data_IF_641018716261
#
_entry.id   IF_641018716261
#
_cell.length_a   1.000
_cell.length_b   1.000
_cell.length_c   1.000
_cell.angle_alpha   90.00
_cell.angle_beta   90.00
_cell.angle_gamma   90.00
#
_symmetry.space_group_name_H-M   'P 1'
#
loop_
_entity.id
_entity.type
_entity.pdbx_description
1 polymer ?
#
# COMPACT_ATOMS: atom_id res chain seq x y z
N UNK A 1 8.73 -39.98 -2.10
CA UNK A 1 8.40 -38.94 -3.28
C UNK A 1 7.45 -37.80 -2.13
N UNK A 2 7.78 -36.72 -2.35
CA UNK A 2 7.12 -35.67 -1.54
C UNK A 2 6.03 -35.67 -1.94
N UNK A 3 4.99 -35.31 -1.26
CA UNK A 3 3.19 -35.08 -1.65
C UNK A 3 2.99 -34.11 -2.84
N UNK A 4 1.94 -34.02 -3.59
CA UNK A 4 1.53 -32.83 -4.22
C UNK A 4 1.75 -31.62 -3.75
N UNK A 5 0.70 -31.57 -2.57
CA UNK A 5 0.31 -30.57 -1.22
C UNK A 5 1.53 -30.09 -1.08
N UNK A 6 2.72 -30.81 -0.84
CA UNK A 6 4.06 -30.11 0.20
C UNK A 6 4.52 -29.21 -1.36
N UNK A 7 4.56 -29.87 -2.73
CA UNK A 7 5.06 -29.28 -4.01
C UNK A 7 4.52 -27.81 -4.07
N UNK A 8 3.03 -28.15 -4.29
CA UNK A 8 2.22 -26.85 -4.56
C UNK A 8 2.52 -25.87 -3.14
N UNK A 9 2.44 -25.87 -2.24
CA UNK A 9 2.65 -25.29 -0.95
C UNK A 9 3.83 -24.60 -0.96
N UNK A 10 4.82 -25.20 -1.53
CA UNK A 10 6.72 -24.57 -1.58
C UNK A 10 6.66 -23.86 -3.03
N UNK A 11 5.89 -24.17 -4.07
CA UNK A 11 5.67 -23.09 -4.92
C UNK A 11 4.72 -22.32 -4.59
N UNK A 12 3.56 -22.07 -3.57
CA UNK A 12 3.09 -20.54 -3.12
C UNK A 12 4.00 -19.89 -2.33
N UNK A 13 4.77 -20.62 -1.30
CA UNK A 13 5.62 -20.23 -0.24
C UNK A 13 6.92 -19.50 -1.16
N UNK A 14 7.60 -20.13 -2.17
CA UNK A 14 8.57 -19.57 -2.96
C UNK A 14 8.29 -18.40 -4.52
N UNK A 15 7.04 -18.34 -4.48
CA UNK A 15 6.30 -17.04 -5.34
C UNK A 15 5.15 -16.76 -4.50
N UNK A 16 5.46 -16.52 -3.18
CA UNK A 16 4.98 -15.79 -2.40
C UNK A 16 5.46 -14.21 -2.92
N UNK A 17 4.41 -13.25 -3.06
CA UNK A 17 4.34 -11.98 -3.85
C UNK A 17 5.62 -11.23 -3.05
N UNK A 18 6.51 -11.21 -3.56
CA UNK A 18 7.94 -9.77 -2.84
C UNK A 18 7.58 -8.30 -3.50
N UNK A 19 6.37 -8.61 -4.34
CA UNK A 19 6.51 -7.26 -4.56
C UNK A 19 5.02 -6.32 -3.80
N UNK A 20 4.98 -5.53 -3.65
CA UNK A 20 3.79 -4.07 -3.57
C UNK A 20 2.81 -4.21 -4.58
N UNK A 21 1.83 -4.50 -4.56
CA UNK A 21 0.99 -3.97 -5.40
C UNK A 21 0.01 -2.94 -5.22
N UNK A 22 -0.29 -2.54 -6.26
CA UNK A 22 -0.34 -0.59 -6.52
C UNK A 22 -1.93 -0.50 -7.48
N UNK A 23 -3.09 -1.07 -6.53
CA UNK A 23 -4.38 -0.81 -7.64
C UNK A 23 -4.77 0.78 -7.54
N UNK A 24 -4.74 0.42 -9.64
CA UNK A 24 -5.20 2.28 -9.68
C UNK A 24 -6.47 2.51 -10.35
N UNK A 25 -6.83 3.89 -10.43
CA UNK A 25 -8.60 3.65 -10.65
C UNK A 25 -8.45 3.34 -12.27
N UNK A 26 -9.93 2.54 -12.64
CA UNK A 26 -9.62 2.06 -13.95
C UNK A 26 -9.19 0.43 -13.59
N UNK A 27 -9.10 0.18 -12.79
CA UNK A 27 -8.95 -1.83 -12.53
C UNK A 27 -7.31 -1.93 -13.16
N UNK A 28 -6.64 -0.88 -13.29
CA UNK A 28 -4.88 -1.09 -13.21
C UNK A 28 -4.12 -1.69 -12.39
N UNK A 29 -3.43 -2.35 -12.52
CA UNK A 29 -2.83 -3.14 -11.36
C UNK A 29 -1.27 -2.81 -11.86
N UNK A 30 -0.38 -2.69 -10.58
CA UNK A 30 0.95 -2.09 -10.88
C UNK A 30 1.76 -3.06 -9.62
N UNK A 31 2.41 -3.99 -10.06
CA UNK A 31 3.83 -4.59 -9.12
C UNK A 31 5.22 -3.55 -9.13
N UNK A 32 5.52 -3.94 -8.19
CA UNK A 32 7.04 -3.14 -7.78
C UNK A 32 7.24 -3.05 -6.16
N UNK A 33 8.54 -1.92 -6.38
CA UNK A 33 8.56 -1.95 -4.84
C UNK A 33 8.30 -0.82 -3.94
N UNK A 34 7.78 -0.13 -3.13
CA UNK A 34 7.37 0.60 -2.32
C UNK A 34 8.20 1.36 -1.75
N UNK A 35 8.93 2.80 -2.27
CA UNK A 35 9.95 3.53 -1.47
C UNK A 35 9.44 4.44 -0.06
N UNK A 36 8.49 5.34 -0.40
CA UNK A 36 8.33 6.35 0.24
C UNK A 36 7.08 7.26 -0.12
N UNK A 37 6.66 7.92 0.81
CA UNK A 37 5.84 8.99 0.14
C UNK A 37 6.31 10.40 0.19
N UNK A 38 5.86 11.30 -1.26
CA UNK A 38 6.74 12.33 -1.35
C UNK A 38 5.31 13.30 -1.25
N UNK A 39 5.20 14.60 -0.96
CA UNK A 39 4.21 15.31 -0.95
C UNK A 39 4.90 16.83 0.43
N UNK A 40 3.73 18.01 0.59
CA UNK A 40 4.12 18.55 2.12
C UNK A 40 4.38 18.05 2.84
N UNK A 41 5.62 18.56 3.87
CA UNK A 41 5.89 18.22 5.14
C UNK A 41 4.90 17.56 6.27
N UNK A 42 3.75 17.70 6.49
CA UNK A 42 2.59 17.46 7.28
C UNK A 42 2.23 16.55 6.64
N UNK A 43 2.20 15.74 5.13
CA UNK A 43 2.03 14.74 5.09
C UNK A 43 2.52 13.48 5.10
N UNK A 44 3.73 13.86 4.98
CA UNK A 44 4.76 12.77 4.74
C UNK A 44 4.84 12.83 6.25
N UNK A 45 4.95 13.45 7.31
CA UNK A 45 4.93 12.89 8.86
C UNK A 45 3.41 12.55 9.30
N UNK A 46 2.45 12.61 8.77
CA UNK A 46 1.61 11.80 8.84
C UNK A 46 1.32 10.45 8.47
N UNK A 47 2.47 10.48 7.38
CA UNK A 47 2.27 9.17 6.79
C UNK A 47 3.60 8.19 7.13
N UNK A 48 3.96 8.74 7.92
CA UNK A 48 5.51 8.13 8.48
C UNK A 48 5.58 6.76 8.84
N UNK A 49 4.46 6.50 9.68
CA UNK A 49 4.16 5.21 10.16
C UNK A 49 3.84 4.48 9.04
N UNK A 50 3.31 4.78 7.71
CA UNK A 50 3.14 3.51 6.78
C UNK A 50 4.34 3.00 5.89
N UNK A 51 4.79 2.19 6.39
CA UNK A 51 5.98 1.10 5.96
C UNK A 51 5.78 0.18 5.47
N UNK A 52 6.62 -0.82 4.63
CA UNK A 52 6.47 -1.87 4.46
C UNK A 52 6.57 -2.98 5.35
N UNK A 53 7.68 -2.88 6.64
CA UNK A 53 7.17 -3.31 7.78
C UNK A 53 6.77 -3.04 8.65
N UNK A 54 5.32 -2.42 8.39
CA UNK A 54 4.47 -1.85 9.40
C UNK A 54 3.05 -2.33 8.94
N UNK A 55 3.15 -1.62 8.01
CA UNK A 55 1.62 -2.24 7.16
C UNK A 55 1.61 -3.32 6.15
N UNK A 56 0.58 -3.58 6.17
CA UNK A 56 0.21 -4.96 5.17
C UNK A 56 -0.78 -4.37 4.03
N UNK A 57 -1.95 -3.58 4.30
CA UNK A 57 -2.27 -3.13 3.43
C UNK A 57 -3.26 -1.56 3.51
N UNK A 58 -3.54 -0.17 2.45
CA UNK A 58 -3.70 0.67 2.48
C UNK A 58 -4.86 0.29 1.59
N UNK A 59 -5.88 1.43 1.89
CA UNK A 59 -7.09 2.09 0.74
C UNK A 59 -7.22 3.54 1.30
N UNK A 60 -7.42 4.17 -0.48
CA UNK A 60 -7.48 5.48 0.13
C UNK A 60 -8.95 5.92 -0.38
N UNK A 61 -9.98 6.48 0.51
CA UNK A 61 -10.93 7.29 0.26
C UNK A 61 -10.87 8.43 0.02
N UNK A 62 -11.84 8.98 -0.76
CA UNK A 62 -12.01 10.59 -1.19
C UNK A 62 -12.84 10.82 -0.37
N UNK A 63 -12.28 12.12 0.29
CA UNK A 63 -13.00 13.01 1.43
C UNK A 63 -13.45 14.10 0.57
N UNK A 64 -14.96 14.01 0.19
CA UNK A 64 -15.60 15.09 -0.52
C UNK A 64 -15.70 16.10 0.16
N UNK A 65 -14.67 17.48 0.16
CA UNK A 65 -15.00 18.73 0.83
C UNK A 65 -15.25 19.73 -0.63
N UNK A 66 -16.85 20.17 -0.54
CA UNK A 66 -17.43 20.76 -1.38
C UNK A 66 -16.45 22.34 -0.85
N UNK A 67 -15.97 22.95 -1.86
CA UNK A 67 -15.48 24.48 -1.80
C UNK A 67 -14.05 24.29 -2.29
N UNK A 68 -13.39 25.81 -2.54
CA UNK A 68 -12.48 26.10 -2.87
C UNK A 68 -11.05 25.78 -2.35
N UNK A 69 -10.69 24.40 -1.06
CA UNK A 69 -9.87 23.99 -0.40
C UNK A 69 -8.80 22.91 -1.12
N UNK A 70 -8.27 22.58 -1.24
CA UNK A 70 -7.27 21.52 -1.60
C UNK A 70 -7.94 20.38 -1.65
N UNK A 71 -8.23 19.31 -2.37
CA UNK A 71 -8.91 18.14 -2.32
C UNK A 71 -7.96 17.45 -1.32
N UNK A 72 -8.57 16.95 0.16
CA UNK A 72 -8.10 15.95 1.09
C UNK A 72 -8.60 14.37 0.20
N UNK A 73 -7.41 13.91 0.95
CA UNK A 73 -8.02 11.99 0.91
C UNK A 73 -7.48 11.65 1.82
N UNK A 74 -8.98 10.39 2.81
CA UNK A 74 -8.72 9.51 4.09
C UNK A 74 -7.77 8.25 3.49
N UNK A 75 -6.59 8.33 3.83
CA UNK A 75 -5.97 7.01 3.87
C UNK A 75 -5.97 5.96 4.93
N UNK A 76 -7.35 4.52 5.28
CA UNK A 76 -7.09 4.16 5.64
C UNK A 76 -5.70 2.72 5.14
N UNK A 77 -5.07 2.36 6.72
CA UNK A 77 -3.94 1.32 6.56
C UNK A 77 -4.41 0.61 7.61
N UNK A 78 -4.19 -1.08 7.47
CA UNK A 78 -4.07 -1.91 8.61
C UNK A 78 -2.70 -2.25 9.17
N UNK A 79 -2.10 -2.30 10.31
CA UNK A 79 -1.42 -2.36 10.94
C UNK A 79 -0.96 -4.22 10.33
N UNK A 80 0.56 -4.31 10.53
CA UNK A 80 0.54 -6.04 9.85
C UNK A 80 0.46 -6.66 11.31
N UNK A 81 0.16 -7.66 11.77
CA UNK A 81 0.08 -8.35 12.87
C UNK A 81 1.39 -9.72 12.77
N UNK A 82 2.32 -9.72 13.72
CA UNK A 82 3.49 -10.22 13.39
C UNK A 82 3.47 -11.11 14.95
N UNK A 83 2.11 -11.23 15.90
CA UNK A 83 1.90 -12.00 16.90
C UNK A 83 0.74 -12.85 16.46
N UNK A 84 1.69 -14.55 16.80
CA UNK A 84 1.10 -15.66 16.02
C UNK A 84 -0.44 -16.02 17.53
N UNK A 85 -0.53 -14.86 18.00
CA UNK A 85 -1.98 -15.04 18.45
C UNK A 85 -3.11 -14.58 17.69
N UNK A 86 -4.16 -14.60 17.26
CA UNK A 86 -4.82 -14.21 16.40
C UNK A 86 -5.79 -13.45 16.73
N UNK A 87 -5.30 -11.99 17.06
CA UNK A 87 -5.88 -11.31 17.53
C UNK A 87 -6.52 -10.18 16.38
N UNK A 88 -7.61 -10.19 15.87
CA UNK A 88 -8.40 -9.59 15.62
C UNK A 88 -8.12 -8.48 14.40
N UNK A 89 -8.11 -9.09 13.33
CA UNK A 89 -7.45 -8.60 11.87
C UNK A 89 -8.71 -7.46 11.29
N UNK A 90 -8.72 -6.23 12.62
CA UNK A 90 -9.62 -5.27 12.29
C UNK A 90 -9.92 -4.11 12.79
N UNK A 91 -8.62 -3.75 13.58
CA UNK A 91 -8.32 -2.23 13.44
C UNK A 91 -7.17 -1.45 12.35
N UNK A 92 -8.15 -0.68 11.25
CA UNK A 92 -7.93 0.44 10.55
C UNK A 92 -7.70 1.43 11.01
N UNK A 93 -6.52 1.87 10.92
CA UNK A 93 -5.90 3.50 11.14
C UNK A 93 -6.26 4.24 9.83
N UNK A 94 -6.27 5.45 10.40
CA UNK A 94 -6.93 6.23 9.70
C UNK A 94 -5.92 7.80 9.55
N UNK A 95 -5.80 8.03 8.02
CA UNK A 95 -4.75 9.29 8.33
C UNK A 95 -5.23 10.12 6.49
N UNK A 96 -5.42 11.52 7.18
CA UNK A 96 -6.07 12.50 6.26
C UNK A 96 -4.90 13.26 5.79
N UNK A 97 -4.78 13.38 4.40
CA UNK A 97 -3.67 14.04 3.79
C UNK A 97 -3.89 14.77 1.96
N UNK A 98 -2.99 15.71 1.86
CA UNK A 98 -3.22 16.31 0.66
C UNK A 98 -3.25 15.43 -1.03
N UNK A 99 -4.25 15.19 -1.60
CA UNK A 99 -4.68 14.59 -3.09
C UNK A 99 -3.30 14.27 -3.97
N UNK A 100 -2.94 15.38 -3.85
CA UNK A 100 -1.24 15.83 -4.66
C UNK A 100 -0.13 14.70 -3.86
N UNK A 101 -0.36 14.25 -2.80
CA UNK A 101 0.81 13.34 -2.22
C UNK A 101 0.80 12.31 -3.01
N UNK A 102 2.13 11.59 -2.70
CA UNK A 102 2.53 10.70 -4.43
C UNK A 102 3.27 9.39 -3.20
N UNK A 103 2.72 7.96 -4.22
CA UNK A 103 3.77 7.16 -3.46
C UNK A 103 4.99 7.37 -4.58
N UNK A 104 5.58 7.19 -4.15
CA UNK A 104 7.45 6.51 -4.87
C UNK A 104 7.40 5.05 -5.10
N UNK A 105 7.49 4.55 -6.06
CA UNK A 105 7.30 2.94 -6.80
C UNK A 105 8.31 2.76 -7.83
N UNK A 106 8.78 1.38 -7.48
CA UNK A 106 9.78 1.00 -8.52
C UNK A 106 9.18 -0.23 -9.64
N UNK A 107 9.07 0.05 -10.59
CA UNK A 107 7.88 -1.00 -10.79
C UNK A 107 9.09 -2.47 -11.26
N UNK A 108 7.98 -3.54 -10.95
CA UNK A 108 8.72 -4.69 -11.23
C UNK A 108 9.66 -4.58 -12.60
N UNK A 109 10.58 -5.04 -12.49
CA UNK A 109 11.55 -5.30 -14.08
C UNK A 109 11.78 -3.85 -14.99
N UNK A 110 11.77 -3.06 -13.80
CA UNK A 110 12.66 -1.60 -13.93
C UNK A 110 13.52 -0.74 -13.15
N UNK A 111 14.30 -0.57 -13.03
CA UNK A 111 15.33 0.49 -12.60
C UNK A 111 14.48 1.98 -12.62
N UNK A 112 13.74 2.33 -13.11
CA UNK A 112 12.94 3.76 -13.19
C UNK A 112 12.09 3.86 -11.75
N UNK A 113 12.38 4.62 -11.25
CA UNK A 113 11.35 5.02 -10.09
C UNK A 113 10.21 5.92 -10.81
N UNK A 114 8.90 5.74 -10.38
CA UNK A 114 7.80 6.11 -10.83
C UNK A 114 6.86 6.91 -9.63
N UNK A 115 6.29 7.93 -9.61
CA UNK A 115 5.46 8.66 -9.00
C UNK A 115 3.92 8.58 -9.25
N UNK A 116 3.21 8.19 -8.28
CA UNK A 116 1.95 8.24 -8.57
C UNK A 116 1.29 8.78 -7.28
N UNK A 117 0.31 9.78 -7.83
CA UNK A 117 -0.60 10.65 -6.77
C UNK A 117 -1.91 9.89 -6.31
N UNK A 118 -1.89 9.87 -5.13
CA UNK A 118 -2.90 9.35 -4.06
C UNK A 118 -4.05 9.43 -4.32
N UNK A 119 -4.74 10.32 -5.43
CA UNK A 119 -5.96 10.67 -5.73
C UNK A 119 -6.04 9.83 -7.02
N UNK A 120 -5.16 9.00 -7.57
CA UNK A 120 -5.29 7.99 -8.71
C UNK A 120 -5.07 6.24 -8.08
N UNK A 121 -5.07 6.45 -6.76
CA UNK A 121 -4.93 5.07 -6.07
C UNK A 121 -5.83 4.72 -5.69
N UNK A 122 -6.14 3.48 -5.59
CA UNK A 122 -7.59 2.45 -4.88
C UNK A 122 -7.28 2.29 -3.51
N UNK A 123 -5.70 1.36 -4.24
CA UNK A 123 -5.52 0.29 -2.89
C UNK A 123 -4.08 -0.13 -2.91
N UNK A 124 -3.41 -0.24 -1.77
CA UNK A 124 -1.88 -0.62 -1.93
C UNK A 124 -1.88 -2.02 -1.42
N UNK A 125 -1.31 -3.65 -1.57
CA UNK A 125 -0.72 -3.98 -0.55
C UNK A 125 0.67 -3.98 -0.73
N UNK A 126 1.08 -4.15 0.47
CA UNK A 126 2.40 -3.89 0.58
C UNK A 126 3.07 -5.46 1.16
N UNK A 127 3.56 -6.14 0.33
CA UNK A 127 4.61 -7.15 0.18
C UNK A 127 5.45 -7.23 1.73
N UNK A 128 5.71 -7.86 2.71
CA UNK A 128 6.58 -7.77 3.47
C UNK A 128 7.75 -8.89 3.31
#
# INVERSE_FOLDING_TARGET
MQEPIHQKLNFILTTAPTWDKLELKGNKYLLGEFLEFKGKHDDTQSLRNIRRSKVSRLIIQKTSMFGLAHSKLQVLYSPRDYRNEGASASEWKEVTVRSSTEVLLQPQNSTKIRKFKLSSIVSMSLSA
#
